data_IF_494875873360
#
_entry.id   IF_494875873360
#
_cell.length_a   1.000
_cell.length_b   1.000
_cell.length_c   1.000
_cell.angle_alpha   90.00
_cell.angle_beta   90.00
_cell.angle_gamma   90.00
#
_symmetry.space_group_name_H-M   'P 1'
#
loop_
_entity.id
_entity.type
_entity.pdbx_description
1 polymer ?
#
# COMPACT_ATOMS: atom_id res chain seq x y z
N UNK A 1 -55.56 -15.26 13.33
CA UNK A 1 -54.33 -14.56 12.14
C UNK A 1 -53.17 -16.13 12.46
N UNK A 2 -54.11 -17.01 11.21
CA UNK A 2 -52.82 -18.72 11.09
C UNK A 2 -51.65 -18.81 10.91
N UNK A 3 -50.45 -18.92 11.40
CA UNK A 3 -49.14 -18.97 10.82
C UNK A 3 -49.17 -19.46 9.48
N UNK A 4 -49.03 -18.92 8.32
CA UNK A 4 -48.85 -19.75 7.16
C UNK A 4 -47.19 -20.12 7.24
N UNK A 5 -47.14 -21.86 7.27
CA UNK A 5 -46.00 -22.29 7.24
C UNK A 5 -45.67 -22.66 6.01
N UNK A 6 -44.42 -22.05 5.33
CA UNK A 6 -44.61 -21.89 3.72
C UNK A 6 -43.54 -23.30 4.10
N UNK A 7 -44.14 -24.29 2.96
CA UNK A 7 -43.75 -25.15 2.56
C UNK A 7 -41.67 -25.39 2.61
N UNK A 8 -40.73 -25.92 2.85
CA UNK A 8 -39.89 -25.95 2.46
C UNK A 8 -39.33 -26.47 1.33
N UNK A 9 -38.60 -25.25 0.60
CA UNK A 9 -38.37 -25.14 -0.92
C UNK A 9 -37.54 -26.28 -0.97
N UNK A 10 -37.53 -26.84 -2.18
CA UNK A 10 -37.18 -28.10 -2.49
C UNK A 10 -35.82 -27.92 -2.75
N UNK A 11 -34.43 -28.74 -2.19
CA UNK A 11 -32.89 -28.53 -2.45
C UNK A 11 -33.34 -29.26 -4.12
N UNK A 12 -31.66 -28.22 -4.80
CA UNK A 12 -31.61 -29.07 -6.06
C UNK A 12 -30.83 -30.03 -5.80
N UNK A 13 -31.23 -31.07 -6.96
CA UNK A 13 -30.58 -32.43 -6.86
C UNK A 13 -29.66 -32.56 -6.78
N UNK A 14 -28.03 -32.13 -7.05
CA UNK A 14 -26.57 -31.75 -6.68
C UNK A 14 -26.31 -30.83 -5.58
N UNK A 15 -27.20 -30.29 -5.19
CA UNK A 15 -27.02 -29.14 -3.92
C UNK A 15 -25.96 -29.59 -2.95
N UNK A 16 -25.21 -30.48 -2.61
CA UNK A 16 -24.12 -31.09 -1.61
C UNK A 16 -22.71 -30.31 -2.54
N UNK A 17 -22.73 -30.71 -4.36
CA UNK A 17 -21.78 -30.94 -5.12
C UNK A 17 -21.64 -29.13 -5.72
N UNK A 18 -22.81 -27.87 -4.86
CA UNK A 18 -22.75 -26.80 -5.72
C UNK A 18 -22.92 -25.71 -4.97
N UNK A 19 -22.66 -26.46 -3.13
CA UNK A 19 -22.98 -25.32 -2.46
C UNK A 19 -21.85 -24.18 -2.17
N UNK A 20 -20.40 -24.28 -2.33
CA UNK A 20 -19.48 -23.78 -2.37
C UNK A 20 -19.40 -22.66 -3.33
N UNK A 21 -19.82 -22.99 -4.85
CA UNK A 21 -20.16 -22.12 -5.73
C UNK A 21 -21.47 -20.93 -5.36
N UNK A 22 -22.49 -22.11 -4.87
CA UNK A 22 -23.32 -21.09 -4.56
C UNK A 22 -23.40 -20.00 -3.74
N UNK A 23 -22.68 -20.60 -2.47
CA UNK A 23 -22.50 -19.38 -1.73
C UNK A 23 -21.32 -17.73 -2.25
N UNK A 24 -20.16 -18.38 -2.68
CA UNK A 24 -19.89 -17.28 -3.88
C UNK A 24 -20.37 -16.40 -4.78
N UNK A 25 -21.43 -16.75 -5.18
CA UNK A 25 -22.32 -16.41 -6.44
C UNK A 25 -23.91 -15.47 -5.56
N UNK A 26 -24.15 -16.02 -4.56
CA UNK A 26 -25.07 -15.75 -3.56
C UNK A 26 -24.50 -14.04 -3.48
N UNK A 27 -22.99 -14.18 -2.68
CA UNK A 27 -22.59 -12.91 -2.17
C UNK A 27 -22.42 -12.15 -3.15
N UNK A 28 -21.63 -12.35 -4.46
CA UNK A 28 -21.56 -11.78 -5.36
C UNK A 28 -22.67 -10.94 -6.02
N UNK A 29 -23.94 -11.36 -6.08
CA UNK A 29 -25.17 -10.82 -6.16
C UNK A 29 -25.95 -9.61 -5.52
N UNK A 30 -25.67 -10.43 -3.85
CA UNK A 30 -25.87 -9.35 -2.93
C UNK A 30 -24.80 -8.18 -3.47
N UNK A 31 -23.72 -7.94 -3.33
CA UNK A 31 -22.73 -7.03 -3.43
C UNK A 31 -23.29 -5.90 -4.86
N UNK A 32 -23.48 -6.94 -5.58
CA UNK A 32 -24.21 -6.06 -7.15
C UNK A 32 -25.46 -5.41 -6.95
N UNK A 33 -26.15 -6.03 -6.34
CA UNK A 33 -27.72 -5.35 -5.59
C UNK A 33 -27.54 -4.43 -4.81
N UNK A 34 -26.51 -4.24 -3.75
CA UNK A 34 -26.28 -3.43 -3.15
C UNK A 34 -25.77 -2.42 -3.52
N UNK A 35 -24.73 -2.43 -4.51
CA UNK A 35 -24.24 -1.71 -5.40
C UNK A 35 -25.32 -0.76 -6.34
N UNK A 36 -26.53 -1.54 -6.89
CA UNK A 36 -27.76 -0.81 -7.48
C UNK A 36 -28.14 -0.08 -7.36
N UNK A 37 -28.58 -0.57 -5.86
CA UNK A 37 -29.63 -0.29 -5.38
C UNK A 37 -29.33 1.20 -4.75
N UNK A 38 -27.78 1.51 -4.43
CA UNK A 38 -27.40 2.43 -3.69
C UNK A 38 -27.01 3.60 -4.44
N UNK A 39 -26.68 3.13 -6.49
CA UNK A 39 -26.56 4.06 -7.37
C UNK A 39 -27.51 4.66 -7.70
N UNK A 40 -28.89 3.68 -7.70
CA UNK A 40 -30.81 4.38 -7.75
C UNK A 40 -30.80 5.34 -6.61
N UNK A 41 -30.92 4.98 -5.15
CA UNK A 41 -31.12 6.03 -4.60
C UNK A 41 -30.26 7.44 -4.25
N UNK A 42 -30.88 8.17 -4.83
CA UNK A 42 -30.99 9.73 -4.60
C UNK A 42 -31.36 10.07 -2.66
N UNK A 43 -30.71 10.15 -2.16
CA UNK A 43 -31.28 10.54 -1.13
C UNK A 43 -30.45 12.27 -0.69
N UNK A 44 -31.55 12.79 -0.17
CA UNK A 44 -31.39 14.20 0.30
C UNK A 44 -29.69 14.17 0.93
N UNK A 45 -29.61 13.32 2.16
CA UNK A 45 -28.06 13.03 2.79
C UNK A 45 -26.95 12.45 2.43
N UNK A 46 -26.04 13.22 1.41
CA UNK A 46 -24.98 12.40 1.31
C UNK A 46 -24.03 12.07 2.31
N UNK A 47 -23.83 12.66 3.45
CA UNK A 47 -23.28 12.22 4.73
C UNK A 47 -23.17 10.86 5.29
N UNK A 48 -24.75 10.88 5.51
CA UNK A 48 -24.93 9.27 5.85
C UNK A 48 -24.55 7.97 4.86
N UNK A 49 -24.98 8.07 3.48
CA UNK A 49 -24.59 7.41 2.43
C UNK A 49 -22.74 6.89 2.92
N UNK A 50 -22.22 8.12 2.53
CA UNK A 50 -20.60 7.99 2.64
C UNK A 50 -20.38 7.06 4.17
N UNK A 51 -21.06 7.75 5.43
CA UNK A 51 -20.53 6.73 6.69
C UNK A 51 -20.97 5.02 5.92
N UNK A 52 -21.95 4.95 5.81
CA UNK A 52 -22.29 3.25 5.18
C UNK A 52 -21.37 2.93 4.60
N UNK A 53 -20.76 3.43 3.48
CA UNK A 53 -20.05 2.81 3.06
C UNK A 53 -18.27 2.49 3.56
N UNK A 54 -17.90 3.75 4.29
CA UNK A 54 -17.11 3.23 5.10
C UNK A 54 -16.93 2.41 6.12
N UNK A 55 -18.16 2.58 6.59
CA UNK A 55 -18.28 1.11 7.40
C UNK A 55 -18.21 -0.55 7.35
N UNK A 56 -18.79 -0.64 5.52
CA UNK A 56 -18.84 -1.58 5.03
C UNK A 56 -17.32 -1.97 4.91
N UNK A 57 -17.01 -1.18 3.98
CA UNK A 57 -15.41 -1.06 3.61
C UNK A 57 -14.22 -1.79 4.99
N UNK A 58 -14.73 -0.92 6.10
CA UNK A 58 -13.81 -1.48 7.24
C UNK A 58 -14.21 -2.99 7.59
N UNK A 59 -15.76 -3.27 7.59
CA UNK A 59 -16.09 -4.49 7.98
C UNK A 59 -14.70 -5.85 6.77
N UNK A 60 -14.96 -5.27 5.45
CA UNK A 60 -14.17 -6.09 4.64
C UNK A 60 -12.81 -6.30 5.20
N UNK A 61 -11.92 -5.26 5.09
CA UNK A 61 -10.75 -4.74 5.01
C UNK A 61 -10.33 -5.75 6.30
N UNK A 62 -11.25 -5.62 7.66
CA UNK A 62 -11.31 -6.57 9.04
C UNK A 62 -10.96 -8.21 8.46
N UNK A 63 -11.60 -8.34 7.43
CA UNK A 63 -11.95 -9.90 7.05
C UNK A 63 -10.89 -10.26 6.54
N UNK A 64 -9.96 -8.80 5.53
CA UNK A 64 -9.03 -9.11 5.03
C UNK A 64 -7.90 -9.47 5.80
N UNK A 65 -8.08 -8.93 6.87
CA UNK A 65 -6.52 -9.14 7.66
C UNK A 65 -6.86 -10.29 8.84
N UNK A 66 -7.96 -10.76 9.12
CA UNK A 66 -8.57 -12.13 9.76
C UNK A 66 -7.93 -13.11 8.73
N UNK A 67 -7.95 -13.28 7.66
CA UNK A 67 -7.43 -14.48 6.52
C UNK A 67 -6.07 -14.20 6.65
N UNK A 68 -5.47 -13.20 6.80
CA UNK A 68 -3.77 -12.84 6.57
C UNK A 68 -3.17 -13.29 7.82
N UNK A 69 -3.91 -12.55 9.57
CA UNK A 69 -3.25 -12.80 10.38
C UNK A 69 -3.32 -14.58 10.65
N UNK A 70 -4.79 -14.96 10.44
CA UNK A 70 -4.49 -16.44 10.38
C UNK A 70 -3.59 -17.44 9.47
N UNK A 71 -3.33 -16.61 8.32
CA UNK A 71 -2.38 -17.02 7.76
C UNK A 71 -0.84 -17.03 8.23
N UNK A 72 -0.65 -16.09 9.00
CA UNK A 72 0.65 -15.90 9.36
C UNK A 72 1.36 -16.38 10.75
N UNK A 73 0.09 -16.39 11.32
CA UNK A 73 -0.04 -17.04 12.85
C UNK A 73 0.26 -18.50 12.57
N UNK A 74 -0.21 -19.17 11.41
CA UNK A 74 -0.12 -20.88 11.14
C UNK A 74 1.54 -20.72 10.91
N UNK A 75 2.15 -19.92 10.63
CA UNK A 75 3.62 -19.77 10.25
C UNK A 75 4.51 -19.91 11.87
N UNK A 76 5.18 -20.81 12.03
CA UNK A 76 6.32 -20.43 13.22
C UNK A 76 6.75 -19.14 13.23
N UNK A 77 7.08 -18.61 14.75
CA UNK A 77 7.82 -16.91 14.54
C UNK A 77 8.88 -17.03 14.17
N UNK A 78 9.65 -18.24 14.35
CA UNK A 78 11.29 -18.15 14.08
C UNK A 78 11.54 -18.10 12.41
N UNK A 79 10.39 -18.81 11.77
CA UNK A 79 10.18 -18.76 10.03
C UNK A 79 9.52 -17.50 9.34
N UNK A 80 8.69 -16.42 10.41
CA UNK A 80 7.83 -15.34 9.87
C UNK A 80 8.90 -14.54 9.33
N UNK A 81 8.25 -13.95 7.90
CA UNK A 81 9.27 -13.03 7.09
C UNK A 81 9.59 -11.76 8.07
N UNK A 82 11.05 -11.35 8.46
CA UNK A 82 11.34 -10.06 9.44
C UNK A 82 10.69 -9.03 8.13
N UNK A 83 10.22 -8.24 9.40
CA UNK A 83 10.48 -6.81 8.39
C UNK A 83 11.62 -5.95 8.56
N UNK A 84 11.62 -5.49 7.71
CA UNK A 84 12.72 -4.42 7.29
C UNK A 84 13.13 -3.14 7.99
N UNK A 85 13.97 -2.47 8.52
CA UNK A 85 14.14 -1.12 9.11
C UNK A 85 12.89 -0.04 8.94
N UNK A 86 12.13 -0.01 7.52
CA UNK A 86 11.31 1.13 7.27
C UNK A 86 9.90 0.61 7.83
N UNK A 87 9.89 -0.64 7.47
CA UNK A 87 8.43 -0.97 8.18
C UNK A 87 8.73 -1.17 9.63
N UNK A 88 9.74 -1.33 10.33
CA UNK A 88 9.93 -1.31 11.86
C UNK A 88 9.10 0.17 12.62
N UNK A 89 9.85 1.30 11.37
CA UNK A 89 9.32 2.42 11.78
C UNK A 89 7.65 2.99 11.62
N UNK A 90 7.77 2.23 10.47
CA UNK A 90 6.01 2.57 10.53
C UNK A 90 4.99 1.76 11.42
N UNK A 91 5.53 0.45 11.59
CA UNK A 91 5.13 -0.44 13.01
C UNK A 91 4.63 0.65 13.99
N UNK A 92 5.64 1.46 14.89
CA UNK A 92 6.09 2.27 15.85
C UNK A 92 5.12 3.05 15.56
N UNK A 93 5.29 4.00 14.46
CA UNK A 93 4.25 5.26 14.01
C UNK A 93 2.87 4.31 14.36
N UNK A 94 2.80 3.52 13.31
CA UNK A 94 1.25 3.19 13.46
C UNK A 94 0.78 3.08 15.34
N UNK A 95 1.74 2.17 16.14
CA UNK A 95 1.22 2.15 17.40
C UNK A 95 1.31 3.72 18.09
N UNK A 96 2.20 4.74 17.74
CA UNK A 96 1.60 5.75 17.94
C UNK A 96 0.45 5.84 17.75
N UNK A 97 0.22 6.48 16.71
CA UNK A 97 -1.42 6.56 16.11
C UNK A 97 -2.70 6.00 16.50
N UNK A 98 -2.33 4.71 16.92
CA UNK A 98 -3.72 4.08 17.56
C UNK A 98 -3.56 4.16 19.42
N UNK A 99 -2.54 4.67 19.75
CA UNK A 99 -2.37 4.48 21.44
C UNK A 99 -1.94 3.45 21.53
N UNK A 100 -1.05 2.67 21.15
CA UNK A 100 -1.70 0.97 21.66
C UNK A 100 -0.75 0.72 22.37
N UNK A 101 -0.48 0.26 23.34
CA UNK A 101 0.58 -0.42 24.47
C UNK A 101 1.44 -1.36 23.88
N UNK A 102 2.55 -1.89 24.07
CA UNK A 102 3.70 -2.68 23.40
C UNK A 102 3.26 -4.16 23.48
N UNK A 103 2.32 -4.30 24.42
CA UNK A 103 1.42 -5.31 24.33
C UNK A 103 0.27 -5.64 23.26
N UNK A 104 -0.60 -4.45 22.99
CA UNK A 104 -1.42 -4.49 21.90
C UNK A 104 -1.21 -4.81 20.39
N UNK A 105 -0.07 -3.96 20.25
CA UNK A 105 0.86 -3.72 19.29
C UNK A 105 1.68 -4.91 18.51
N UNK A 106 1.95 -5.73 19.81
CA UNK A 106 3.05 -6.93 19.56
C UNK A 106 1.59 -8.32 19.18
N UNK A 107 0.94 -8.49 19.70
CA UNK A 107 -0.61 -8.94 19.17
C UNK A 107 -0.91 -8.69 17.75
N UNK A 108 -1.32 -7.30 17.41
CA UNK A 108 -1.79 -6.91 16.51
C UNK A 108 -0.95 -7.29 15.34
N UNK A 109 -0.16 -7.12 15.76
CA UNK A 109 1.54 -7.28 14.37
C UNK A 109 2.00 -9.01 14.86
N UNK A 110 1.91 -10.00 15.55
CA UNK A 110 2.00 -11.33 15.42
C UNK A 110 3.54 -11.34 15.44
N UNK A 111 4.26 -10.26 16.88
CA UNK A 111 5.36 -10.32 17.11
C UNK A 111 6.02 -10.19 18.83
N UNK A 112 7.06 -10.18 19.23
CA UNK A 112 6.97 -10.14 20.55
C UNK A 112 6.89 -8.96 21.25
N UNK A 113 6.39 -8.55 22.48
CA UNK A 113 6.50 -7.12 23.34
C UNK A 113 8.08 -6.96 23.52
N UNK A 114 8.89 -7.88 23.69
CA UNK A 114 10.33 -7.16 23.77
C UNK A 114 11.28 -6.96 22.58
N UNK A 115 10.67 -7.08 20.93
CA UNK A 115 10.96 -6.62 19.67
C UNK A 115 10.41 -5.47 19.57
N UNK A 116 9.36 -4.73 20.19
CA UNK A 116 9.22 -3.70 19.96
C UNK A 116 9.65 -2.64 21.11
N UNK A 117 10.14 -3.28 22.13
CA UNK A 117 10.86 -2.32 23.19
C UNK A 117 12.14 -2.28 22.60
N UNK A 118 12.72 -3.75 22.02
CA UNK A 118 13.91 -3.10 21.62
C UNK A 118 13.93 -1.92 20.18
N UNK A 119 13.12 -1.84 19.80
CA UNK A 119 12.87 -0.94 18.16
C UNK A 119 12.80 0.34 18.95
N UNK A 120 11.88 0.27 20.02
CA UNK A 120 12.03 1.82 20.94
C UNK A 120 13.35 2.51 21.26
N UNK A 121 13.97 1.32 22.05
CA UNK A 121 14.82 1.82 22.61
C UNK A 121 16.20 2.19 21.12
N UNK A 122 16.14 2.10 20.07
CA UNK A 122 17.08 2.43 19.19
C UNK A 122 16.74 3.14 18.60
N UNK A 123 15.74 3.97 18.66
CA UNK A 123 14.97 4.79 17.62
C UNK A 123 16.13 5.80 16.96
N UNK A 124 17.23 6.32 17.92
CA UNK A 124 18.14 7.31 16.98
C UNK A 124 19.30 6.78 17.09
N UNK A 125 19.37 5.51 16.45
CA UNK A 125 20.66 4.60 16.48
C UNK A 125 20.49 5.07 14.71
N UNK A 126 21.99 5.69 14.54
CA UNK A 126 22.10 6.69 13.04
C UNK A 126 22.89 5.22 12.15
N UNK A 127 22.48 5.48 11.07
CA UNK A 127 23.29 4.96 10.07
C UNK A 127 22.94 3.42 9.37
N UNK A 128 23.65 2.94 8.57
CA UNK A 128 22.73 1.80 7.39
C UNK A 128 22.83 0.82 8.17
N UNK A 129 23.58 0.54 9.23
CA UNK A 129 23.00 -0.75 10.42
C UNK A 129 22.19 -0.25 10.90
N UNK A 130 21.32 0.98 11.57
CA UNK A 130 20.27 1.25 12.61
C UNK A 130 18.97 0.26 12.19
N UNK A 131 18.47 -0.18 13.12
CA UNK A 131 16.72 -1.26 13.01
C UNK A 131 16.12 -1.13 12.96
N UNK A 132 16.02 0.72 12.86
CA UNK A 132 14.61 1.70 12.24
C UNK A 132 14.76 2.96 11.41
N UNK A 133 14.65 2.81 10.52
CA UNK A 133 14.90 3.71 9.25
C UNK A 133 13.59 4.50 8.79
N UNK A 134 14.08 5.75 8.44
CA UNK A 134 12.98 6.62 7.53
C UNK A 134 13.33 5.92 5.86
N UNK A 135 12.26 6.29 5.62
CA UNK A 135 11.54 5.94 4.24
C UNK A 135 12.65 6.72 3.12
N UNK A 136 12.55 7.76 3.62
CA UNK A 136 13.65 8.75 2.95
C UNK A 136 14.81 9.42 4.24
N UNK A 137 16.19 9.41 3.50
CA UNK A 137 17.14 9.97 4.72
C UNK A 137 16.80 11.17 4.92
N UNK A 138 16.65 11.55 6.42
CA UNK A 138 16.27 13.20 6.90
C UNK A 138 16.71 13.77 6.13
N UNK A 139 18.36 13.63 5.70
CA UNK A 139 19.17 14.94 5.46
C UNK A 139 19.28 14.68 3.85
N UNK A 140 18.07 13.87 3.03
CA UNK A 140 18.75 13.93 1.90
C UNK A 140 18.21 15.21 1.64
N UNK A 141 18.40 15.92 0.22
CA UNK A 141 18.20 17.26 -0.06
C UNK A 141 17.69 16.88 -1.90
N UNK A 142 16.42 17.29 -2.42
CA UNK A 142 15.56 17.49 -3.06
C UNK A 142 16.55 16.60 -4.40
N UNK A 143 15.90 15.72 -5.31
CA UNK A 143 16.92 15.57 -6.36
C UNK A 143 17.22 17.03 -7.43
N UNK A 144 16.30 17.91 -7.53
CA UNK A 144 16.64 19.25 -7.92
C UNK A 144 17.56 20.16 -7.48
N UNK A 145 18.00 19.78 -5.66
CA UNK A 145 19.11 20.62 -5.98
C UNK A 145 20.47 19.63 -6.01
N UNK A 146 20.54 18.50 -6.29
CA UNK A 146 21.62 17.73 -6.55
C UNK A 146 21.92 18.34 -8.85
N UNK A 147 20.45 18.26 -9.36
CA UNK A 147 20.25 19.04 -10.55
C UNK A 147 21.40 20.33 -10.49
N UNK A 148 20.67 21.34 -10.28
CA UNK A 148 21.23 22.44 -9.66
C UNK A 148 22.69 22.51 -9.43
N UNK A 149 23.47 21.53 -8.44
CA UNK A 149 24.60 21.79 -8.25
C UNK A 149 25.47 20.76 -9.15
N UNK A 150 24.77 20.22 -10.23
CA UNK A 150 25.60 19.08 -11.10
C UNK A 150 25.93 20.40 -12.55
N UNK A 151 24.41 21.33 -12.78
CA UNK A 151 24.37 22.42 -14.25
C UNK A 151 25.39 23.43 -13.53
N UNK A 152 25.30 23.60 -12.45
CA UNK A 152 26.12 24.95 -11.92
C UNK A 152 27.78 24.60 -12.12
N UNK A 153 27.82 23.20 -12.11
CA UNK A 153 29.31 23.25 -12.42
C UNK A 153 29.91 22.43 -13.54
N UNK A 154 28.55 22.10 -14.69
CA UNK A 154 28.62 22.09 -16.13
C UNK A 154 29.03 23.76 -16.78
N UNK A 155 28.26 24.80 -15.78
CA UNK A 155 28.10 26.12 -16.46
C UNK A 155 29.28 26.58 -16.03
N UNK A 156 29.88 26.56 -14.49
CA UNK A 156 30.91 27.52 -14.24
C UNK A 156 31.68 26.45 -13.42
N UNK A 157 32.43 26.05 -14.84
CA UNK A 157 33.20 24.81 -14.65
C UNK A 157 34.24 25.22 -13.24
N UNK A 158 35.25 26.52 -12.98
CA UNK A 158 35.84 27.04 -11.93
C UNK A 158 35.39 27.14 -10.93
N UNK A 159 33.98 26.88 -10.89
CA UNK A 159 33.66 26.64 -9.08
C UNK A 159 33.98 25.28 -8.97
N UNK A 160 34.91 25.47 -7.93
CA UNK A 160 34.88 24.22 -6.85
C UNK A 160 33.68 24.29 -5.69
N UNK A 161 33.77 22.70 -5.36
CA UNK A 161 32.43 22.20 -4.07
C UNK A 161 32.18 23.57 -3.19
N UNK A 162 33.33 24.21 -2.86
CA UNK A 162 33.03 25.23 -1.52
C UNK A 162 32.68 26.46 -1.65
N UNK A 163 32.64 26.91 -3.40
CA UNK A 163 32.37 27.97 -3.62
C UNK A 163 31.24 27.78 -4.13
N UNK A 164 30.65 26.81 -4.91
CA UNK A 164 28.92 26.02 -5.07
C UNK A 164 28.42 26.15 -3.92
N UNK A 165 28.63 25.69 -2.64
CA UNK A 165 28.27 25.71 -1.63
C UNK A 165 28.07 27.07 -0.76
N UNK A 166 29.07 27.52 -0.98
CA UNK A 166 28.47 29.14 -0.50
C UNK A 166 27.85 30.18 -1.41
N UNK A 167 27.66 29.96 -2.36
CA UNK A 167 27.36 30.40 -3.56
C UNK A 167 25.41 30.16 -2.98
N UNK A 168 25.22 29.21 -2.84
CA UNK A 168 24.07 28.14 -2.46
C UNK A 168 23.43 28.69 -0.87
N UNK A 169 24.48 28.97 -0.40
CA UNK A 169 24.04 29.15 1.08
C UNK A 169 23.83 30.96 0.95
N UNK A 170 24.32 31.92 0.26
CA UNK A 170 23.88 33.40 -0.18
C UNK A 170 22.67 33.11 -0.80
N UNK A 171 22.23 32.10 -2.07
CA UNK A 171 20.53 32.14 -2.06
C UNK A 171 19.76 31.95 -1.38
N UNK A 172 20.21 31.46 0.19
CA UNK A 172 19.27 30.92 1.31
C UNK A 172 19.53 29.30 1.28
N UNK A 173 20.07 28.45 0.60
CA UNK A 173 19.98 27.07 0.10
C UNK A 173 21.48 26.70 0.89
N UNK A 174 21.38 26.08 2.01
CA UNK A 174 22.65 25.75 2.90
C UNK A 174 23.15 24.17 2.73
N UNK A 175 23.91 24.09 1.67
CA UNK A 175 24.70 22.51 2.00
C UNK A 175 25.52 22.69 2.45
N UNK A 176 26.31 21.49 2.91
CA UNK A 176 27.99 21.42 3.25
C UNK A 176 28.34 21.18 1.78
N UNK A 177 30.33 21.32 2.03
CA UNK A 177 31.17 21.28 1.14
C UNK A 177 31.28 19.54 0.83
N UNK A 178 30.81 18.94 1.79
CA UNK A 178 31.11 17.23 1.65
C UNK A 178 29.77 16.70 0.61
N UNK A 179 28.33 18.06 1.25
CA UNK A 179 27.40 17.36 0.17
C UNK A 179 27.76 17.96 -1.45
N UNK A 180 27.70 18.72 -1.18
CA UNK A 180 28.09 18.96 -2.78
C UNK A 180 29.17 17.81 -3.52
N UNK A 181 29.82 17.81 -3.04
CA UNK A 181 31.01 16.89 -3.49
C UNK A 181 30.27 15.17 -3.85
N UNK A 182 29.25 14.83 -2.75
CA UNK A 182 28.35 13.63 -2.77
C UNK A 182 27.55 14.14 -4.15
N UNK A 183 27.09 14.84 -4.47
CA UNK A 183 26.28 15.58 -5.18
C UNK A 183 26.72 15.06 -6.72
N UNK A 184 27.81 15.98 -6.57
CA UNK A 184 29.22 15.72 -7.74
C UNK A 184 28.93 14.52 -8.33
N UNK A 185 29.94 13.41 -7.15
CA UNK A 185 30.05 12.15 -7.49
C UNK A 185 29.23 11.06 -7.75
N UNK A 186 27.98 11.34 -7.12
CA UNK A 186 27.18 10.08 -7.48
C UNK A 186 26.64 10.34 -8.81
N UNK A 187 26.64 9.52 -9.77
CA UNK A 187 25.93 9.30 -11.02
C UNK A 187 24.23 9.67 -10.94
N UNK A 188 24.08 10.38 -11.82
CA UNK A 188 22.70 10.61 -12.03
C UNK A 188 21.66 9.96 -12.34
N UNK A 189 21.38 9.76 -11.33
CA UNK A 189 20.18 8.10 -11.59
C UNK A 189 19.47 8.81 -12.11
N UNK A 190 19.24 8.20 -13.50
CA UNK A 190 18.11 9.07 -14.25
C UNK A 190 16.66 8.57 -14.05
N UNK A 191 16.09 9.71 -14.52
CA UNK A 191 14.53 9.88 -13.93
C UNK A 191 14.10 8.46 -14.59
N UNK A 192 13.44 7.75 -14.63
CA UNK A 192 12.69 6.55 -15.12
C UNK A 192 11.43 7.44 -15.60
N UNK A 193 11.81 8.15 -16.96
CA UNK A 193 10.91 8.50 -17.43
C UNK A 193 10.55 8.49 -18.55
N UNK A 194 9.90 7.16 -18.85
CA UNK A 194 8.89 6.77 -19.45
C UNK A 194 8.06 4.89 -19.90
N UNK A 195 7.13 4.89 -19.47
CA UNK A 195 6.65 3.75 -19.43
C UNK A 195 6.33 3.28 -20.83
N UNK A 196 7.50 2.50 -21.32
CA UNK A 196 7.37 1.17 -22.21
C UNK A 196 7.08 -0.15 -21.76
N UNK A 197 6.02 -0.63 -21.63
CA UNK A 197 5.52 -1.74 -21.34
C UNK A 197 6.19 -2.76 -22.32
N UNK A 198 6.94 -3.73 -23.45
CA UNK A 198 6.86 -4.20 -23.84
C UNK A 198 5.29 -4.92 -23.89
N UNK A 199 5.06 -5.03 -25.02
CA UNK A 199 4.13 -6.11 -25.38
C UNK A 199 4.56 -7.55 -24.89
N UNK A 200 4.63 -8.56 -23.56
CA UNK A 200 4.56 -9.49 -23.36
C UNK A 200 3.29 -10.30 -24.30
N UNK A 201 3.63 -11.12 -24.89
CA UNK A 201 2.71 -11.79 -25.57
C UNK A 201 2.50 -13.09 -24.44
N UNK A 202 1.28 -12.94 -23.71
CA UNK A 202 0.34 -13.85 -22.73
C UNK A 202 0.60 -15.06 -23.01
N UNK A 203 1.33 -15.79 -22.99
CA UNK A 203 0.87 -17.58 -23.14
C UNK A 203 0.74 -17.96 -22.18
N UNK A 204 -0.48 -18.67 -22.38
CA UNK A 204 -0.91 -19.40 -21.31
C UNK A 204 0.02 -20.72 -21.10
N UNK A 205 0.13 -21.34 -20.18
CA UNK A 205 1.22 -22.68 -20.13
C UNK A 205 0.13 -23.92 -19.57
N UNK A 206 -1.10 -23.34 -19.30
CA UNK A 206 -2.07 -24.79 -18.52
C UNK A 206 -3.25 -23.98 -18.51
N UNK A 207 -4.51 -24.82 -18.21
CA UNK A 207 -5.99 -24.50 -19.04
C UNK A 207 -6.31 -23.61 -17.32
N UNK A 208 -7.30 -22.85 -17.97
CA UNK A 208 -7.82 -21.47 -16.82
C UNK A 208 -6.59 -20.54 -16.12
N UNK A 209 -5.56 -20.07 -16.86
CA UNK A 209 -4.26 -19.53 -16.57
C UNK A 209 -4.59 -17.56 -16.61
N UNK A 210 -5.05 -17.65 -17.91
CA UNK A 210 -5.73 -16.53 -18.45
C UNK A 210 -6.76 -16.68 -19.24
N UNK A 211 -7.39 -15.42 -18.31
CA UNK A 211 -8.81 -14.76 -19.17
C UNK A 211 -9.08 -13.55 -20.04
N UNK A 212 -8.94 -13.58 -21.13
CA UNK A 212 -9.14 -12.16 -22.13
C UNK A 212 -10.51 -11.62 -21.44
N UNK A 213 -10.85 -10.65 -21.75
CA UNK A 213 -11.96 -10.19 -21.80
C UNK A 213 -12.26 -9.26 -22.78
N UNK A 214 -13.00 -9.02 -23.97
CA UNK A 214 -12.79 -8.29 -24.94
C UNK A 214 -14.11 -7.32 -24.01
N UNK A 215 -13.90 -5.69 -24.32
CA UNK A 215 -14.72 -4.91 -23.53
C UNK A 215 -15.08 -3.82 -24.96
N UNK A 216 -15.31 -4.48 -26.23
CA UNK A 216 -15.92 -3.64 -27.08
C UNK A 216 -17.04 -2.96 -26.96
N UNK A 217 -17.26 -1.51 -26.47
CA UNK A 217 -18.40 -0.70 -26.86
C UNK A 217 -18.85 -0.25 -28.05
N UNK A 218 -20.23 -1.18 -27.87
CA UNK A 218 -20.64 -0.87 -28.51
C UNK A 218 -21.95 0.24 -28.51
N UNK A 219 -22.00 1.48 -29.13
CA UNK A 219 -22.74 2.73 -29.44
C UNK A 219 -24.46 2.27 -29.31
N UNK A 220 -24.98 2.34 -28.51
CA UNK A 220 -26.41 2.04 -28.10
C UNK A 220 -26.64 3.75 -28.21
N UNK A 221 -26.71 4.41 -29.35
CA UNK A 221 -27.70 5.39 -29.58
C UNK A 221 -27.80 5.14 -31.11
N UNK A 222 -28.91 4.34 -31.61
CA UNK A 222 -29.64 3.59 -32.86
C UNK A 222 -30.08 4.86 -33.77
N UNK A 223 -29.46 4.20 -35.28
CA UNK A 223 -30.08 5.01 -36.22
C UNK A 223 -29.85 3.73 -37.46
#
# INVERSE_FOLDING_TARGET
MAKQTVPPLPLPKNWPQKVHSAAVHAIALARLALTTARGQANSADPGSRRIARLTEEILLIKEEMRIKDVRVAGIPAQRRPHYVPTERLAILELRAARGWSQAQAADNLLITPATIASWMSRLDEKGPAARVQMREPVNRFPDFVAHVVRKLKVLCPTMGKVRIAQFLARAGLHLGSTTVARMLAAPARPRTAKQDSPHRAVRSTRPNQIWNVDLTIVPTAGG
#
